data_IF_417216629518
#
_entry.id   IF_417216629518
#
_cell.length_a   1.000
_cell.length_b   1.000
_cell.length_c   1.000
_cell.angle_alpha   90.00
_cell.angle_beta   90.00
_cell.angle_gamma   90.00
#
_symmetry.space_group_name_H-M   'P 1'
#
loop_
_entity.id
_entity.type
_entity.pdbx_description
1 polymer ?
#
# COMPACT_ATOMS: atom_id res chain seq x y z
N UNK A 1 0.17 20.68 -14.44
CA UNK A 1 0.14 19.77 -13.15
C UNK A 1 1.17 19.50 -12.51
N UNK A 2 0.93 20.24 -10.86
CA UNK A 2 1.67 19.84 -9.83
C UNK A 2 1.61 18.86 -9.44
N UNK A 3 2.48 17.89 -9.34
CA UNK A 3 2.74 16.19 -8.82
C UNK A 3 3.26 16.78 -7.59
N UNK A 4 2.38 17.26 -6.59
CA UNK A 4 2.67 16.96 -5.12
C UNK A 4 3.19 15.57 -4.86
N UNK A 5 4.21 15.07 -4.74
CA UNK A 5 4.78 13.67 -3.89
C UNK A 5 4.03 13.50 -2.87
N UNK A 6 2.61 12.27 -3.06
CA UNK A 6 2.11 12.34 -2.46
C UNK A 6 2.95 10.74 -1.32
N UNK A 7 3.45 10.86 -0.22
CA UNK A 7 3.97 9.82 0.22
C UNK A 7 2.46 9.37 1.43
N UNK A 8 3.06 7.75 0.37
CA UNK A 8 1.48 6.89 1.19
C UNK A 8 1.97 6.73 2.36
N UNK A 9 1.14 6.67 3.46
CA UNK A 9 1.27 6.17 4.96
C UNK A 9 0.66 5.13 5.57
N UNK A 10 0.96 4.88 6.77
CA UNK A 10 -0.19 3.76 7.26
C UNK A 10 -1.31 3.94 7.04
N UNK A 11 -1.95 5.08 7.25
CA UNK A 11 -3.05 5.77 7.40
C UNK A 11 -3.89 5.61 5.74
N UNK A 12 -3.17 5.72 4.50
CA UNK A 12 -3.65 5.30 3.43
C UNK A 12 -3.76 4.02 3.45
N UNK A 13 -3.07 2.99 3.77
CA UNK A 13 -3.22 1.52 3.90
C UNK A 13 -4.83 0.99 4.71
N UNK A 14 -4.48 1.82 5.75
CA UNK A 14 -6.04 1.22 6.13
C UNK A 14 -7.33 1.62 5.81
N UNK A 15 -7.52 2.92 5.00
CA UNK A 15 -8.59 3.34 4.77
C UNK A 15 -9.25 2.66 3.54
N UNK A 16 -8.37 0.96 2.77
CA UNK A 16 -8.48 0.77 2.10
C UNK A 16 -9.40 -0.49 2.63
N UNK A 17 -10.34 -0.16 1.83
CA UNK A 17 -11.79 -1.26 2.19
C UNK A 17 -11.54 -2.74 1.84
N UNK A 18 -11.78 -3.69 2.80
CA UNK A 18 -12.36 -5.21 2.58
C UNK A 18 -12.82 -5.32 1.41
N UNK A 19 -11.51 -6.22 0.82
CA UNK A 19 -12.17 -6.79 -0.98
C UNK A 19 -11.90 -5.74 -2.17
N UNK A 20 -10.82 -4.70 -1.50
CA UNK A 20 -10.70 -3.92 -2.54
C UNK A 20 -9.51 -4.14 -2.90
N UNK A 21 -8.70 -3.07 -3.89
CA UNK A 21 -7.36 -3.52 -4.11
C UNK A 21 -7.51 -1.27 -4.96
N UNK A 22 -6.18 -0.56 -4.46
CA UNK A 22 -6.10 0.74 -4.38
C UNK A 22 -4.49 0.47 -5.22
N UNK A 23 -4.39 1.28 -5.91
CA UNK A 23 -3.05 1.57 -6.90
C UNK A 23 -2.57 2.85 -6.69
N UNK A 24 -1.12 2.90 -6.16
CA UNK A 24 -0.44 3.88 -5.76
C UNK A 24 0.46 4.01 -6.69
N UNK A 25 0.75 5.41 -7.79
CA UNK A 25 2.05 6.06 -8.21
C UNK A 25 3.21 6.62 -7.57
N UNK A 26 4.18 5.78 -7.67
CA UNK A 26 5.39 6.73 -6.45
C UNK A 26 6.49 6.91 -7.84
N UNK A 27 7.32 8.26 -7.01
CA UNK A 27 8.30 8.96 -7.83
C UNK A 27 9.58 8.29 -8.47
N UNK A 28 9.81 7.40 -6.65
CA UNK A 28 10.94 6.62 -7.07
C UNK A 28 10.94 5.04 -6.23
N UNK A 29 11.36 4.07 -7.43
CA UNK A 29 11.45 2.72 -6.99
C UNK A 29 11.57 2.33 -5.56
N UNK A 30 12.48 2.99 -5.26
CA UNK A 30 13.11 2.75 -3.42
C UNK A 30 10.85 3.28 -2.49
N UNK A 31 10.44 3.79 -2.77
CA UNK A 31 9.35 3.76 -2.09
C UNK A 31 8.37 3.32 -2.03
N UNK A 32 8.00 1.90 -3.35
CA UNK A 32 7.78 0.80 -3.51
C UNK A 32 7.87 0.21 -2.48
N UNK A 33 8.93 0.01 -2.00
CA UNK A 33 9.52 -1.00 -1.07
C UNK A 33 9.31 -0.43 0.26
N UNK A 34 9.28 1.10 0.55
CA UNK A 34 8.60 1.85 1.57
C UNK A 34 7.16 0.98 1.87
N UNK A 35 6.38 1.18 1.10
CA UNK A 35 5.20 1.19 0.61
C UNK A 35 5.29 -0.47 1.26
N UNK A 36 5.71 -1.41 0.67
CA UNK A 36 5.08 -2.50 0.61
C UNK A 36 5.20 -3.05 2.15
N UNK A 37 6.59 -2.40 2.58
CA UNK A 37 6.86 -2.76 3.79
C UNK A 37 6.17 -2.24 5.30
N UNK A 38 5.19 -0.59 4.45
CA UNK A 38 4.31 -0.67 5.87
C UNK A 38 3.18 -1.35 5.86
N UNK A 39 2.79 -1.92 4.59
CA UNK A 39 1.34 -2.81 4.54
C UNK A 39 1.59 -4.32 5.00
N UNK A 40 3.34 -4.78 4.91
CA UNK A 40 3.83 -6.42 5.80
C UNK A 40 3.44 -5.41 7.56
N UNK A 41 4.29 -4.10 7.61
CA UNK A 41 4.04 -4.00 9.13
C UNK A 41 2.40 -3.82 9.99
N UNK A 42 1.89 -3.31 9.20
CA UNK A 42 0.60 -3.30 9.43
C UNK A 42 0.10 -4.58 9.69
N UNK A 43 0.42 -5.47 8.75
CA UNK A 43 -0.32 -7.03 8.78
C UNK A 43 -0.27 -7.61 10.15
N UNK A 44 1.37 -7.26 10.71
CA UNK A 44 2.01 -7.95 11.61
C UNK A 44 1.71 -7.03 13.42
N UNK A 45 1.30 -5.61 13.04
CA UNK A 45 1.18 -5.39 14.31
C UNK A 45 -0.28 -5.10 14.86
N UNK A 46 -1.41 -4.99 13.81
CA UNK A 46 -2.71 -4.67 14.14
C UNK A 46 -3.54 -5.75 13.52
N UNK A 47 -3.30 -7.17 13.41
CA UNK A 47 -4.09 -8.26 13.55
C UNK A 47 -5.84 -8.10 13.65
N UNK A 48 -5.61 -6.98 14.69
CA UNK A 48 -7.35 -6.69 14.73
C UNK A 48 -8.18 -6.14 14.35
N UNK A 49 -7.28 -5.64 13.41
CA UNK A 49 -8.46 -5.40 12.09
C UNK A 49 -8.96 -6.03 11.19
N UNK A 50 -8.85 -7.86 11.29
CA UNK A 50 -9.50 -8.64 10.54
C UNK A 50 -9.06 -8.12 8.90
N UNK A 51 -8.17 -7.75 8.69
CA UNK A 51 -7.45 -7.44 7.15
C UNK A 51 -5.88 -7.61 7.34
N UNK A 52 -5.96 -8.62 5.61
CA UNK A 52 -4.35 -8.87 5.52
C UNK A 52 -4.64 -8.10 4.38
N UNK A 53 -3.21 -7.15 4.16
CA UNK A 53 -2.77 -6.64 2.87
C UNK A 53 -2.22 -7.37 2.34
N UNK A 54 -2.13 -7.42 0.86
CA UNK A 54 -1.46 -8.09 -0.12
C UNK A 54 -0.70 -7.30 -0.99
N UNK A 55 -0.04 -6.97 -1.48
CA UNK A 55 0.92 -6.02 -2.81
C UNK A 55 1.24 -6.80 -3.84
N UNK A 56 0.48 -6.38 -5.07
CA UNK A 56 1.58 -6.37 -6.73
C UNK A 56 2.43 -5.35 -6.77
N UNK A 57 3.48 -5.76 -7.26
CA UNK A 57 4.47 -4.31 -7.85
C UNK A 57 4.86 -4.01 -9.23
N UNK A 58 4.67 -3.03 -9.56
CA UNK A 58 5.44 -2.58 -11.40
C UNK A 58 6.41 -1.62 -11.30
N UNK A 59 7.46 -2.41 -11.24
CA UNK A 59 8.68 -1.28 -11.05
C UNK A 59 9.13 -0.28 -12.56
N UNK A 60 8.86 -0.98 -13.68
CA UNK A 60 8.99 -0.09 -14.72
C UNK A 60 7.83 0.80 -14.65
N UNK A 61 6.22 0.88 -14.62
CA UNK A 61 5.47 1.45 -14.18
C UNK A 61 5.41 2.46 -13.12
N UNK A 62 6.03 2.37 -12.14
CA UNK A 62 6.35 2.61 -11.00
C UNK A 62 5.24 2.80 -10.35
N UNK A 63 4.72 1.61 -9.84
CA UNK A 63 3.45 1.18 -9.31
C UNK A 63 3.19 0.42 -8.60
N UNK A 64 2.63 0.33 -7.04
CA UNK A 64 2.34 -0.60 -6.20
C UNK A 64 0.75 -0.70 -5.88
N UNK A 65 0.36 -1.73 -6.56
CA UNK A 65 -1.40 -2.07 -5.61
C UNK A 65 -1.69 -2.74 -4.60
N UNK A 66 -2.04 -2.30 -3.68
CA UNK A 66 -2.66 -3.01 -2.68
C UNK A 66 -3.92 -3.57 -2.45
N UNK A 67 -3.93 -4.35 -1.72
CA UNK A 67 -5.40 -4.95 -1.73
C UNK A 67 -5.39 -5.34 -0.59
N UNK A 68 -6.87 -5.01 -0.05
CA UNK A 68 -7.12 -5.43 1.64
C UNK A 68 -8.01 -6.66 1.87
N UNK A 69 -7.32 -7.84 1.67
CA UNK A 69 -8.15 -9.26 1.83
C UNK A 69 -8.71 -9.49 3.22
N UNK A 70 -10.21 -10.07 3.41
CA UNK A 70 -10.14 -10.41 4.64
C UNK A 70 -9.76 -11.73 5.37
N UNK A 71 -9.20 -11.75 6.69
CA UNK A 71 -8.75 -12.74 7.56
C UNK A 71 -9.62 -14.37 7.79
#
# INVERSE_FOLDING_TARGET
MNKKNYKVTMQDIRAIKIGTSVTFTVDHPKDINSIRNRAYNINTQEPELKKRYSCATNFRNRTITITANPV
#
